data_IF_269877292508
#
_entry.id   IF_269877292508
#
_cell.length_a   1.000
_cell.length_b   1.000
_cell.length_c   1.000
_cell.angle_alpha   90.00
_cell.angle_beta   90.00
_cell.angle_gamma   90.00
#
_symmetry.space_group_name_H-M   'P 1'
#
loop_
_entity.id
_entity.type
_entity.pdbx_description
1 polymer ?
#
# COMPACT_ATOMS: atom_id res chain seq x y z
N UNK A 1 12.68 -10.59 -10.82
CA UNK A 1 12.01 -10.97 -9.41
C UNK A 1 10.60 -11.59 -9.66
N UNK A 2 9.43 -11.78 -10.02
CA UNK A 2 8.33 -12.14 -9.53
C UNK A 2 8.81 -13.67 -10.08
N UNK A 3 9.59 -14.33 -10.76
CA UNK A 3 9.85 -15.52 -10.98
C UNK A 3 9.94 -16.23 -9.56
N UNK A 4 11.23 -15.56 -9.17
CA UNK A 4 11.69 -16.42 -7.54
C UNK A 4 10.32 -16.60 -6.63
N UNK A 5 9.31 -16.05 -7.05
CA UNK A 5 8.34 -16.08 -5.95
C UNK A 5 7.18 -16.73 -6.52
N UNK A 6 6.96 -16.82 -7.38
CA UNK A 6 5.99 -17.91 -8.53
C UNK A 6 5.04 -16.81 -9.20
N UNK A 7 5.12 -15.70 -8.77
CA UNK A 7 4.12 -14.56 -9.45
C UNK A 7 4.12 -14.82 -10.84
N UNK A 8 4.21 -14.87 -11.60
CA UNK A 8 3.73 -15.20 -13.18
C UNK A 8 2.72 -16.18 -13.67
N UNK A 9 2.89 -17.09 -12.63
CA UNK A 9 1.20 -18.35 -12.42
C UNK A 9 0.00 -17.51 -12.05
N UNK A 10 0.55 -16.81 -11.01
CA UNK A 10 -1.07 -16.36 -10.72
C UNK A 10 -1.39 -14.93 -11.38
N UNK A 11 -0.44 -13.97 -11.89
CA UNK A 11 -1.11 -12.79 -13.27
C UNK A 11 -1.51 -14.19 -14.25
N UNK A 12 -1.25 -15.20 -14.98
CA UNK A 12 -1.65 -15.57 -15.55
C UNK A 12 -3.19 -16.65 -15.31
N UNK A 13 -3.47 -16.65 -13.96
CA UNK A 13 -4.84 -17.12 -13.25
C UNK A 13 -5.36 -15.88 -13.42
N UNK A 14 -5.12 -14.37 -13.73
CA UNK A 14 -6.14 -13.47 -14.19
C UNK A 14 -6.08 -12.76 -12.28
N UNK A 15 -5.15 -13.02 -11.35
CA UNK A 15 -5.06 -12.37 -10.27
C UNK A 15 -3.75 -11.46 -10.10
N UNK A 16 -4.57 -9.96 -9.82
CA UNK A 16 -3.71 -9.19 -10.26
C UNK A 16 -3.27 -7.99 -9.23
N UNK A 17 -4.27 -8.48 -8.14
CA UNK A 17 -4.11 -6.96 -6.84
C UNK A 17 -5.45 -6.45 -7.42
N UNK A 18 -6.39 -6.46 -8.18
CA UNK A 18 -7.88 -5.99 -8.60
C UNK A 18 -8.29 -5.66 -6.89
N UNK A 19 -8.76 -5.14 -6.84
CA UNK A 19 -9.65 -4.85 -5.14
C UNK A 19 -9.24 -4.42 -4.34
N UNK A 20 -8.02 -4.58 -3.86
CA UNK A 20 -7.04 -4.28 -2.99
C UNK A 20 -6.34 -2.67 -2.79
N UNK A 21 -7.06 -2.23 -1.39
CA UNK A 21 -5.71 -1.24 -1.45
C UNK A 21 -4.74 -0.95 -0.54
N UNK A 22 -3.54 -0.89 -1.02
CA UNK A 22 -2.20 -1.57 -0.49
C UNK A 22 -1.52 0.51 -0.23
N UNK A 23 -1.37 0.25 1.11
CA UNK A 23 -0.34 1.54 1.57
C UNK A 23 0.76 1.10 1.94
N UNK A 24 1.45 2.70 0.93
CA UNK A 24 3.23 2.61 1.27
C UNK A 24 4.05 3.51 1.76
N UNK A 25 4.27 3.52 2.89
CA UNK A 25 4.72 4.24 3.70
C UNK A 25 6.78 4.66 3.74
N UNK A 26 6.75 5.44 2.90
CA UNK A 26 8.38 5.49 2.58
C UNK A 26 8.95 6.60 2.25
N UNK A 27 10.01 7.48 1.82
CA UNK A 27 10.41 8.35 1.36
C UNK A 27 10.11 9.98 0.32
N UNK A 28 8.96 9.08 -0.13
CA UNK A 28 7.89 10.06 -1.40
C UNK A 28 8.14 9.20 -2.56
N UNK A 29 7.34 9.40 -3.46
CA UNK A 29 6.95 8.85 -4.58
C UNK A 29 6.91 9.82 -6.17
N UNK A 30 7.91 9.47 -6.81
CA UNK A 30 7.84 10.07 -7.99
C UNK A 30 6.85 9.28 -9.43
N UNK A 31 5.36 9.06 -9.24
CA UNK A 31 4.41 8.30 -9.88
C UNK A 31 4.33 9.18 -11.24
N UNK A 32 4.16 10.21 -11.10
CA UNK A 32 2.94 11.13 -12.18
C UNK A 32 3.71 11.56 -13.40
N UNK A 33 4.99 11.24 -13.27
CA UNK A 33 5.91 11.10 -14.53
C UNK A 33 6.40 10.40 -14.92
N UNK A 34 6.61 8.98 -14.60
CA UNK A 34 7.70 7.95 -14.69
C UNK A 34 6.78 6.67 -15.46
N UNK A 35 6.87 6.33 -16.36
CA UNK A 35 5.95 5.44 -17.41
C UNK A 35 5.90 4.30 -16.83
N UNK A 36 6.86 3.81 -15.89
CA UNK A 36 6.23 2.26 -15.09
C UNK A 36 4.95 2.67 -14.53
N UNK A 37 4.27 4.05 -14.18
CA UNK A 37 2.68 4.71 -13.04
C UNK A 37 1.83 4.90 -14.05
N UNK A 38 2.00 4.97 -15.42
CA UNK A 38 0.82 5.17 -16.21
C UNK A 38 -0.67 4.30 -16.04
N UNK A 39 -0.57 2.70 -15.61
CA UNK A 39 -1.89 2.81 -14.79
C UNK A 39 -1.77 2.60 -12.73
N UNK A 40 -0.81 2.76 -12.69
CA UNK A 40 -1.00 2.98 -11.18
C UNK A 40 -2.70 4.00 -10.89
N UNK A 41 -2.89 3.13 -9.71
CA UNK A 41 -4.34 3.88 -8.87
C UNK A 41 -3.70 4.40 -7.63
N UNK A 42 -3.45 5.56 -7.73
CA UNK A 42 -2.86 6.49 -6.79
C UNK A 42 -5.17 6.43 -5.93
N UNK A 43 -5.22 6.19 -4.82
CA UNK A 43 -6.49 7.02 -3.94
C UNK A 43 -6.42 7.99 -3.32
N UNK A 44 -5.39 8.40 -2.37
CA UNK A 44 -4.60 9.59 -1.92
C UNK A 44 -3.23 9.28 -1.66
N UNK A 45 -2.89 10.53 -1.18
CA UNK A 45 -1.27 11.06 -1.30
C UNK A 45 -1.07 11.89 -0.13
N UNK A 46 0.05 11.55 0.80
CA UNK A 46 0.30 12.64 1.96
C UNK A 46 1.32 12.76 2.23
N UNK A 47 2.06 13.30 2.68
CA UNK A 47 3.30 14.06 3.12
C UNK A 47 3.35 14.49 4.49
N UNK A 48 3.98 13.28 5.40
CA UNK A 48 3.61 14.02 7.14
C UNK A 48 4.97 13.96 7.27
N UNK A 49 6.17 15.15 6.34
CA UNK A 49 7.37 15.78 6.82
C UNK A 49 6.63 17.24 6.69
N UNK A 50 5.84 17.23 5.53
CA UNK A 50 5.40 18.54 5.23
C UNK A 50 3.87 18.94 5.52
N UNK A 51 3.06 18.15 6.20
CA UNK A 51 1.94 18.10 6.69
C UNK A 51 1.17 18.95 4.56
N UNK A 52 1.39 17.99 3.60
CA UNK A 52 0.64 18.39 2.52
C UNK A 52 0.49 16.79 1.63
N UNK A 53 -0.37 17.56 0.66
CA UNK A 53 -0.53 16.39 -0.19
C UNK A 53 0.13 16.29 -1.57
N UNK A 54 1.93 16.28 -1.18
CA UNK A 54 2.65 16.07 -2.10
C UNK A 54 3.98 14.88 -1.76
N UNK A 55 3.95 13.90 -2.15
CA UNK A 55 4.71 13.18 -1.84
C UNK A 55 5.80 12.74 -2.84
N UNK A 56 5.70 13.96 -4.19
CA UNK A 56 6.81 13.72 -4.67
C UNK A 56 7.90 15.06 -4.34
N UNK A 57 9.24 14.89 -5.01
CA UNK A 57 9.92 16.17 -4.52
C UNK A 57 9.54 17.78 -5.08
N UNK A 58 9.69 18.47 -4.18
CA UNK A 58 9.17 19.78 -4.27
C UNK A 58 10.48 20.56 -4.22
N UNK A 59 10.43 21.72 -4.88
CA UNK A 59 11.96 22.33 -5.40
C UNK A 59 11.72 23.66 -3.56
N UNK A 60 12.93 23.40 -3.34
CA UNK A 60 13.43 24.48 -1.83
C UNK A 60 12.69 23.59 -0.78
N UNK A 61 12.11 22.15 -0.76
CA UNK A 61 11.68 21.74 0.46
C UNK A 61 12.17 20.67 1.05
N UNK A 62 12.13 19.85 -0.88
CA UNK A 62 13.14 18.30 -0.23
C UNK A 62 14.54 18.26 -0.91
N UNK A 63 15.39 17.48 -0.31
CA UNK A 63 16.86 17.15 -1.04
C UNK A 63 16.61 16.01 -2.04
N UNK A 64 17.96 16.65 -2.87
CA UNK A 64 17.71 15.60 -4.10
C UNK A 64 17.43 14.39 -3.82
N UNK A 65 16.67 13.49 -4.70
CA UNK A 65 16.58 11.83 -4.39
C UNK A 65 15.55 11.82 -3.06
N UNK A 66 15.10 12.59 -2.58
CA UNK A 66 13.90 12.21 -1.57
C UNK A 66 12.69 10.89 -1.72
N UNK A 67 12.36 11.33 -2.73
CA UNK A 67 11.37 10.58 -3.40
C UNK A 67 12.22 9.30 -4.51
N UNK A 68 13.17 8.61 -3.63
CA UNK A 68 13.93 7.92 -4.75
C UNK A 68 13.55 6.71 -3.97
N UNK A 69 13.44 6.23 -3.11
CA UNK A 69 13.36 4.89 -2.79
C UNK A 69 11.89 4.56 -2.42
N UNK A 70 10.99 5.54 -2.08
CA UNK A 70 9.56 5.35 -2.71
C UNK A 70 9.14 4.46 -3.72
N UNK A 71 9.86 5.73 -4.95
CA UNK A 71 9.43 5.42 -5.57
C UNK A 71 10.48 3.94 -6.59
N UNK A 72 11.31 3.41 -6.29
CA UNK A 72 11.97 2.45 -6.22
C UNK A 72 10.78 1.53 -5.73
N UNK A 73 10.41 1.34 -4.61
CA UNK A 73 9.47 0.28 -3.74
C UNK A 73 8.15 0.25 -4.60
N UNK A 74 7.57 1.17 -4.58
CA UNK A 74 5.89 1.10 -5.68
C UNK A 74 6.32 0.55 -6.93
N UNK A 75 7.13 0.79 -7.57
CA UNK A 75 7.44 0.11 -9.09
C UNK A 75 7.39 -1.41 -9.18
N UNK A 76 8.30 -2.24 -7.42
CA UNK A 76 7.80 -3.15 -6.99
C UNK A 76 6.83 -4.17 -6.91
N UNK A 77 5.74 -3.09 -6.83
CA UNK A 77 4.48 -3.97 -6.36
C UNK A 77 3.15 -3.18 -7.27
N UNK A 78 3.56 -1.92 -7.74
CA UNK A 78 2.29 -1.60 -8.61
C UNK A 78 3.14 -1.03 -9.99
N UNK A 79 4.10 -0.86 -10.37
CA UNK A 79 4.62 -0.82 -11.58
C UNK A 79 4.03 -1.44 -12.73
N UNK A 80 3.91 -0.99 -13.70
CA UNK A 80 3.14 -1.59 -14.95
C UNK A 80 3.77 -1.24 -16.92
N UNK A 81 4.97 -1.64 -17.02
CA UNK A 81 5.53 -1.81 -18.19
C UNK A 81 6.39 -2.75 -19.13
N UNK A 82 5.10 -3.35 -20.02
CA UNK A 82 5.04 -4.57 -20.47
C UNK A 82 6.69 -4.40 -21.08
N UNK A 83 7.30 -5.72 -21.17
CA UNK A 83 8.32 -5.99 -21.63
C UNK A 83 9.62 -5.52 -20.63
N UNK A 84 9.42 -4.83 -19.66
CA UNK A 84 10.29 -3.88 -18.60
C UNK A 84 10.18 -4.28 -17.44
N UNK A 85 9.19 -3.75 -16.72
CA UNK A 85 9.08 -4.06 -15.11
C UNK A 85 7.67 -4.11 -15.24
N UNK A 86 6.82 -5.56 -14.35
CA UNK A 86 5.54 -5.87 -14.17
C UNK A 86 5.83 -6.03 -12.54
N UNK A 87 4.79 -5.10 -11.74
CA UNK A 87 5.01 -5.07 -9.86
C UNK A 87 4.53 -6.58 -10.16
N UNK A 88 4.09 -6.93 -8.46
CA UNK A 88 3.64 -7.95 -7.96
C UNK A 88 1.74 -8.24 -8.09
N UNK A 89 1.45 -6.72 -7.69
CA UNK A 89 -0.14 -6.37 -7.48
C UNK A 89 -0.28 -5.02 -8.52
N UNK A 90 0.17 -5.20 -9.85
CA UNK A 90 -0.13 -3.98 -10.66
C UNK A 90 -1.24 -3.77 -10.92
N UNK A 91 -2.52 -4.30 -10.34
CA UNK A 91 -3.65 -3.70 -10.14
C UNK A 91 -4.66 -3.17 -9.23
N UNK A 92 -3.65 -3.45 -8.20
CA UNK A 92 -4.19 -2.70 -6.60
C UNK A 92 -4.26 -0.87 -6.73
N UNK A 93 -4.58 -0.72 -6.04
CA UNK A 93 -4.82 0.77 -5.48
C UNK A 93 -3.67 1.23 -4.42
N UNK A 94 -3.27 2.47 -4.57
CA UNK A 94 -2.44 2.36 -4.11
C UNK A 94 -2.53 4.47 -2.77
N UNK A 95 -2.54 3.81 -1.79
CA UNK A 95 -2.23 5.26 -0.90
C UNK A 95 -0.65 5.22 -0.16
N UNK A 96 -0.19 6.73 -1.03
CA UNK A 96 0.98 6.81 -0.61
C UNK A 96 1.33 8.06 0.40
N UNK A 97 2.24 7.60 1.41
CA UNK A 97 2.58 8.50 2.68
C UNK A 97 3.84 8.16 2.42
N UNK A 98 3.90 9.97 2.63
CA UNK A 98 5.73 10.23 2.95
C UNK A 98 5.90 10.56 4.07
N UNK A 99 6.76 9.65 5.14
CA UNK A 99 6.97 9.72 6.43
C UNK A 99 8.18 9.62 6.46
N UNK A 100 9.53 9.50 5.67
CA UNK A 100 10.53 9.44 6.03
C UNK A 100 11.47 10.18 5.09
N UNK A 101 12.55 11.09 5.92
CA UNK A 101 13.62 12.12 5.63
C UNK A 101 14.67 11.19 5.13
N UNK A 102 15.16 11.35 3.71
CA UNK A 102 16.25 10.81 2.91
C UNK A 102 17.68 10.68 3.55
N UNK A 103 17.78 11.61 4.48
CA UNK A 103 19.56 11.69 4.75
C UNK A 103 19.00 11.99 6.29
N UNK A 104 18.53 11.49 6.85
CA UNK A 104 18.82 11.71 8.58
C UNK A 104 17.80 10.11 9.49
N UNK A 105 17.95 9.70 10.37
CA UNK A 105 17.28 9.08 10.99
C UNK A 105 16.80 10.12 12.32
N UNK A 106 16.04 10.72 12.15
CA UNK A 106 15.14 10.75 13.91
C UNK A 106 14.10 10.52 14.14
N UNK A 107 14.02 10.92 15.69
CA UNK A 107 12.56 9.95 16.35
C UNK A 107 11.42 10.58 15.93
N UNK A 108 11.07 11.86 15.06
CA UNK A 108 10.23 12.16 14.17
C UNK A 108 9.47 11.25 13.32
N UNK A 109 10.69 10.63 12.67
CA UNK A 109 10.17 10.03 11.87
C UNK A 109 9.01 8.64 12.43
N UNK A 110 9.49 8.14 13.42
CA UNK A 110 8.10 6.74 13.90
C UNK A 110 7.05 7.51 14.18
N UNK A 111 7.09 8.85 14.82
CA UNK A 111 5.53 10.15 14.74
C UNK A 111 4.97 10.40 13.35
N UNK A 112 5.86 10.16 12.31
CA UNK A 112 5.26 10.44 11.11
C UNK A 112 4.69 8.92 10.91
N UNK A 113 5.76 7.70 10.85
CA UNK A 113 5.03 6.32 10.33
C UNK A 113 3.88 5.65 11.62
N UNK A 114 3.84 6.08 12.76
CA UNK A 114 2.54 5.56 13.40
C UNK A 114 1.31 6.69 12.68
N UNK A 115 1.58 8.14 12.22
CA UNK A 115 0.39 8.78 11.73
C UNK A 115 0.36 8.45 10.17
N UNK A 116 1.03 7.83 9.51
CA UNK A 116 0.99 7.37 8.24
C UNK A 116 -0.04 6.04 8.11
N UNK A 117 0.33 5.36 9.27
CA UNK A 117 -0.30 3.70 9.12
C UNK A 117 -1.79 4.34 9.83
N UNK A 118 -2.42 5.12 10.57
CA UNK A 118 -3.34 5.29 11.30
C UNK A 118 -4.39 6.07 10.24
N UNK A 119 -3.72 6.74 9.00
CA UNK A 119 -4.30 7.56 8.00
C UNK A 119 -4.75 6.01 7.23
N UNK A 120 -3.65 5.29 6.98
CA UNK A 120 -3.84 4.36 6.04
C UNK A 120 -5.03 3.52 6.19
N UNK A 121 -5.46 3.07 7.50
CA UNK A 121 -6.03 2.30 8.21
C UNK A 121 -7.21 3.24 8.15
N UNK A 122 -7.66 4.64 8.64
CA UNK A 122 -8.77 5.55 8.34
C UNK A 122 -9.14 5.08 7.26
N UNK A 123 -8.80 5.48 5.75
CA UNK A 123 -8.96 5.08 4.25
C UNK A 123 -8.91 4.02 4.26
N UNK A 124 -8.74 2.63 5.10
CA UNK A 124 -9.25 1.60 4.56
C UNK A 124 -8.31 0.77 3.63
N UNK A 125 -7.17 1.21 4.35
CA UNK A 125 -6.28 -0.03 3.46
C UNK A 125 -6.50 -1.63 3.92
N UNK A 126 -6.14 -2.61 2.95
CA UNK A 126 -6.19 -4.01 3.21
C UNK A 126 -4.52 -4.28 3.38
N UNK A 127 -3.94 -4.12 3.02
CA UNK A 127 -2.42 -4.24 2.95
C UNK A 127 -1.34 -2.61 3.47
N UNK A 128 -0.76 -2.79 4.26
CA UNK A 128 0.34 -1.64 4.25
C UNK A 128 1.79 -2.58 3.94
N UNK A 129 2.80 -1.65 2.99
CA UNK A 129 4.10 -1.99 2.84
C UNK A 129 5.04 -0.93 3.08
N UNK A 130 5.95 -0.78 4.24
CA UNK A 130 6.79 0.02 4.87
C UNK A 130 8.31 -1.13 4.67
N UNK A 131 9.14 -0.10 3.41
CA UNK A 131 10.54 -0.51 3.63
C UNK A 131 11.42 0.30 4.13
N UNK A 132 10.44 0.82 5.93
CA UNK A 132 11.65 1.29 6.48
C UNK A 132 11.90 0.72 8.03
N UNK A 133 12.72 0.98 8.56
CA UNK A 133 12.61 0.28 10.14
C UNK A 133 13.40 1.39 10.94
N UNK A 134 13.14 1.22 12.65
CA UNK A 134 13.81 2.33 13.11
C UNK A 134 14.73 1.18 13.96
N UNK A 135 15.83 1.37 14.28
CA UNK A 135 16.52 1.21 15.57
C UNK A 135 17.34 1.98 16.17
N UNK A 136 18.34 2.88 15.49
CA UNK A 136 19.65 4.05 15.68
C UNK A 136 18.60 5.44 15.08
N UNK A 137 19.17 6.28 15.80
CA UNK A 137 18.98 7.55 15.76
C UNK A 137 20.28 8.45 15.54
N UNK A 138 19.84 9.17 15.15
CA UNK A 138 21.11 10.51 15.30
C UNK A 138 21.15 11.17 16.21
N UNK A 139 20.59 11.03 16.86
CA UNK A 139 20.42 11.80 18.38
C UNK A 139 20.83 10.52 19.43
N UNK A 140 21.57 9.80 19.32
CA UNK A 140 22.32 8.74 19.68
C UNK A 140 21.75 8.24 20.60
N UNK A 141 19.73 7.76 20.49
CA UNK A 141 18.99 7.00 20.59
C UNK A 141 18.79 5.74 20.10
N UNK A 142 19.02 4.55 20.58
CA UNK A 142 18.35 3.22 19.71
C UNK A 142 17.86 2.50 20.81
N UNK A 143 17.58 1.93 20.12
CA UNK A 143 16.34 0.71 20.87
C UNK A 143 17.30 -0.68 20.87
N UNK A 144 17.35 -0.86 22.27
CA UNK A 144 18.07 -2.04 22.56
C UNK A 144 17.43 -3.61 21.89
N UNK A 145 18.38 -4.37 22.10
CA UNK A 145 17.51 -6.07 21.92
C UNK A 145 16.72 -6.07 22.72
N UNK A 146 16.56 -6.12 23.93
CA UNK A 146 15.37 -6.23 24.49
C UNK A 146 14.19 -5.13 24.59
N UNK A 147 14.09 -4.25 23.46
CA UNK A 147 13.10 -3.56 23.26
C UNK A 147 12.59 -4.33 22.28
N UNK A 148 13.10 -5.13 21.40
CA UNK A 148 12.67 -5.55 19.99
C UNK A 148 11.85 -6.79 20.48
N UNK A 149 10.56 -6.58 21.03
CA UNK A 149 9.82 -7.42 22.34
C UNK A 149 8.43 -7.92 21.62
N UNK A 150 8.11 -6.79 20.78
CA UNK A 150 6.71 -7.07 19.69
C UNK A 150 5.95 -5.96 20.63
N UNK A 151 6.58 -5.10 22.07
CA UNK A 151 5.33 -4.58 22.28
C UNK A 151 5.99 -2.77 23.01
N UNK A 152 7.37 -2.85 22.84
CA UNK A 152 8.11 -2.11 23.55
C UNK A 152 8.07 -0.63 22.17
N UNK A 153 8.76 -0.50 21.70
CA UNK A 153 9.07 0.54 20.34
C UNK A 153 7.39 0.93 20.09
N UNK A 154 7.38 2.31 19.91
CA UNK A 154 6.15 3.37 19.11
C UNK A 154 5.74 2.73 17.95
N UNK A 155 6.02 2.43 17.31
CA UNK A 155 5.99 2.16 15.78
C UNK A 155 5.32 0.19 15.76
N UNK A 156 6.16 -0.28 16.07
CA UNK A 156 5.55 -1.79 16.37
C UNK A 156 4.01 -2.27 17.11
N UNK A 157 4.12 -0.90 18.37
CA UNK A 157 2.63 -0.79 18.94
C UNK A 157 1.58 -0.97 18.15
N UNK A 158 1.63 0.79 17.35
CA UNK A 158 0.97 0.79 16.34
C UNK A 158 0.74 0.13 15.13
N UNK A 159 1.49 -0.93 14.72
CA UNK A 159 1.46 -2.14 13.19
C UNK A 159 0.56 -2.93 13.94
N UNK A 160 0.67 -3.45 15.51
CA UNK A 160 0.38 -4.14 15.84
C UNK A 160 -1.52 -4.47 16.24
N UNK A 161 -1.75 -2.76 16.40
CA UNK A 161 -2.78 -2.14 16.50
C UNK A 161 -3.92 -2.31 15.49
N UNK A 162 -2.70 -2.01 13.65
CA UNK A 162 -3.47 -2.13 12.98
C UNK A 162 -3.42 -3.29 11.93
N UNK A 163 -2.64 -4.12 12.40
CA UNK A 163 -3.15 -5.98 12.07
C UNK A 163 -4.58 -6.35 13.21
N UNK A 164 -4.94 -5.72 14.67
CA UNK A 164 -6.14 -6.42 15.40
C UNK A 164 -7.30 -5.75 14.28
N UNK A 165 -7.00 -4.36 13.91
CA UNK A 165 -7.91 -3.71 13.20
C UNK A 165 -8.16 -4.10 11.53
N UNK A 166 -7.11 -5.58 10.96
CA UNK A 166 -8.12 -6.08 9.87
C UNK A 166 -6.82 -5.60 8.74
N UNK A 167 -5.57 -4.58 9.10
CA UNK A 167 -4.50 -4.42 7.97
C UNK A 167 -3.68 -5.45 8.22
N UNK A 168 -3.18 -5.92 7.06
CA UNK A 168 -2.20 -6.64 6.49
C UNK A 168 -0.85 -5.74 6.80
N UNK A 169 -0.16 -5.57 7.70
CA UNK A 169 1.33 -5.07 7.80
C UNK A 169 2.42 -5.92 6.94
N UNK A 170 3.22 -5.69 6.55
CA UNK A 170 4.43 -6.50 5.57
C UNK A 170 5.98 -5.38 5.82
N UNK A 171 6.75 -5.34 7.23
CA UNK A 171 8.02 -4.79 6.89
C UNK A 171 9.22 -5.27 6.41
N UNK A 172 9.69 -4.23 6.06
CA UNK A 172 11.57 -5.35 5.69
C UNK A 172 12.18 -4.71 7.23
N UNK A 173 13.11 -6.44 7.19
CA UNK A 173 13.72 -6.13 8.40
C UNK A 173 14.97 -5.33 9.07
N UNK A 174 15.50 -5.11 7.88
CA UNK A 174 16.59 -3.96 7.90
C UNK A 174 18.09 -4.49 6.88
N UNK A 175 19.23 -3.57 7.09
CA UNK A 175 20.12 -3.73 5.65
C UNK A 175 21.04 -3.95 6.61
N UNK A 176 21.73 -3.94 7.92
CA UNK A 176 22.57 -3.73 8.76
C UNK A 176 22.90 -5.41 9.80
N UNK A 177 23.23 -6.60 9.23
CA UNK A 177 23.43 -7.73 9.87
C UNK A 177 24.85 -7.74 10.23
N UNK A 178 25.07 -6.45 11.19
CA UNK A 178 26.21 -6.05 11.70
C UNK A 178 26.55 -7.53 12.92
N UNK A 179 27.75 -7.99 13.43
CA UNK A 179 28.12 -9.06 14.21
C UNK A 179 27.46 -9.48 15.24
N UNK A 180 25.98 -8.99 15.76
CA UNK A 180 25.22 -9.38 16.90
C UNK A 180 24.08 -10.05 16.21
N UNK A 181 23.88 -10.96 16.62
CA UNK A 181 23.23 -11.77 16.20
C UNK A 181 21.41 -11.82 15.98
N UNK A 182 20.84 -10.49 16.75
CA UNK A 182 19.83 -10.29 16.66
C UNK A 182 19.69 -8.80 16.92
N UNK A 183 19.27 -8.45 15.16
CA UNK A 183 19.05 -7.22 14.94
C UNK A 183 17.73 -6.69 13.80
N UNK A 184 17.08 -7.25 14.08
CA UNK A 184 15.64 -7.13 13.60
C UNK A 184 15.46 -5.43 14.07
N UNK A 185 14.56 -4.28 13.16
CA UNK A 185 14.31 -3.15 13.17
C UNK A 185 12.62 -3.21 12.90
N UNK A 186 12.25 -2.29 14.10
CA UNK A 186 10.80 -2.20 14.43
C UNK A 186 10.24 -1.21 13.71
N UNK A 187 8.84 -1.90 12.44
CA UNK A 187 8.02 -2.59 13.40
C UNK A 187 8.11 -4.16 12.53
N UNK A 188 8.90 -4.59 12.48
CA UNK A 188 9.29 -6.40 11.85
C UNK A 188 9.47 -6.94 13.21
N UNK A 189 9.68 -6.64 13.98
CA UNK A 189 9.47 -7.36 15.42
C UNK A 189 8.23 -7.05 15.88
N UNK A 190 6.56 -7.36 15.80
CA UNK A 190 5.66 -6.99 15.31
C UNK A 190 5.12 -8.51 15.42
N UNK A 191 4.33 -8.58 16.74
CA UNK A 191 3.43 -9.85 16.31
C UNK A 191 2.90 -11.10 15.28
N UNK A 192 1.87 -9.93 14.16
CA UNK A 192 1.41 -10.79 13.23
C UNK A 192 2.15 -9.95 12.10
N UNK A 193 2.92 -8.69 12.17
CA UNK A 193 3.71 -7.74 10.97
C UNK A 193 4.66 -8.88 10.08
N UNK A 194 4.42 -8.76 8.87
CA UNK A 194 4.77 -9.70 8.38
C UNK A 194 6.42 -9.45 7.56
N UNK A 195 7.18 -9.90 8.57
CA UNK A 195 8.97 -9.59 8.51
C UNK A 195 9.30 -10.15 7.72
N UNK A 196 10.10 -8.79 6.56
CA UNK A 196 10.56 -9.87 5.31
C UNK A 196 12.11 -9.38 5.35
N UNK A 197 12.96 -10.61 4.95
CA UNK A 197 14.26 -10.36 4.73
C UNK A 197 14.27 -10.12 3.36
N UNK A 198 15.83 -9.92 2.82
CA UNK A 198 16.49 -10.86 1.73
C UNK A 198 17.28 -11.44 1.27
N UNK A 199 16.95 -12.08 -0.03
CA UNK A 199 17.48 -13.55 -0.69
C UNK A 199 18.45 -12.33 -2.08
N UNK A 200 19.32 -13.76 -2.41
CA UNK A 200 19.71 -13.35 -3.64
C UNK A 200 18.84 -14.08 -5.54
N UNK A 201 18.99 -14.23 -6.11
CA UNK A 201 18.24 -15.19 -6.98
C UNK A 201 18.70 -16.29 -7.11
N UNK A 202 19.98 -16.47 -6.37
CA UNK A 202 20.55 -17.90 -5.96
C UNK A 202 19.78 -18.84 -4.67
N UNK A 203 18.56 -17.54 -3.75
CA UNK A 203 18.19 -17.77 -2.79
C UNK A 203 18.85 -17.80 -1.57
N UNK A 204 20.26 -17.45 -1.89
CA UNK A 204 20.84 -17.06 -0.87
C UNK A 204 20.54 -15.80 0.08
N UNK A 205 20.77 -15.87 1.48
CA UNK A 205 20.31 -15.03 1.86
C UNK A 205 21.51 -13.80 1.52
N UNK A 206 20.82 -12.31 1.96
CA UNK A 206 21.32 -11.19 1.47
C UNK A 206 22.79 -11.06 2.99
N UNK A 207 23.71 -10.75 2.67
CA UNK A 207 24.68 -10.22 4.11
C UNK A 207 24.61 -9.38 4.62
N UNK A 208 23.42 -8.59 4.60
CA UNK A 208 22.96 -7.16 4.93
C UNK A 208 21.58 -7.70 5.90
N UNK A 209 20.66 -8.45 5.44
CA UNK A 209 19.40 -8.88 6.00
C UNK A 209 19.40 -9.17 7.14
N UNK A 210 19.12 -8.33 7.85
CA UNK A 210 18.95 -8.47 9.43
C UNK A 210 18.14 -9.56 9.78
N UNK A 211 18.01 -10.26 10.85
CA UNK A 211 18.56 -11.67 11.49
C UNK A 211 17.17 -11.63 13.00
N UNK A 212 16.51 -12.21 13.11
CA UNK A 212 16.28 -12.60 14.58
C UNK A 212 16.70 -13.31 15.37
N UNK A 213 16.12 -14.40 16.44
CA UNK A 213 14.76 -14.48 16.72
C UNK A 213 14.85 -12.58 17.41
N UNK A 214 13.43 -12.25 17.59
CA UNK A 214 12.68 -11.47 18.14
C UNK A 214 13.69 -11.28 20.21
N UNK A 215 13.69 -10.24 20.89
CA UNK A 215 14.15 -10.52 22.12
C UNK A 215 13.15 -11.76 23.02
N UNK A 216 12.22 -11.67 23.20
CA UNK A 216 10.76 -12.45 23.21
C UNK A 216 10.95 -14.20 22.53
N UNK A 217 12.11 -14.21 21.45
CA UNK A 217 11.92 -15.71 20.77
C UNK A 217 11.35 -15.92 19.30
N UNK A 218 10.44 -15.27 19.12
CA UNK A 218 9.73 -15.12 18.12
C UNK A 218 10.41 -15.62 16.94
N UNK A 219 10.29 -15.65 15.89
CA UNK A 219 10.89 -16.79 14.54
C UNK A 219 11.22 -15.08 13.85
N UNK A 220 11.54 -14.31 13.56
CA UNK A 220 11.81 -13.41 13.00
C UNK A 220 12.72 -13.62 11.74
N UNK A 221 13.14 -12.94 10.19
CA UNK A 221 12.01 -12.40 9.50
C UNK A 221 10.98 -13.91 9.55
N UNK A 222 9.69 -13.66 9.25
CA UNK A 222 8.96 -14.63 8.70
C UNK A 222 9.23 -15.35 7.27
N UNK A 223 9.23 -14.53 6.13
CA UNK A 223 9.66 -15.11 5.04
C UNK A 223 10.92 -13.99 4.38
N UNK A 224 11.73 -14.45 3.31
CA UNK A 224 11.84 -13.90 2.75
C UNK A 224 12.05 -13.48 0.80
N UNK A 225 12.12 -12.75 0.59
CA UNK A 225 12.01 -12.34 -0.91
C UNK A 225 13.40 -11.79 -2.08
N UNK A 226 13.27 -11.76 -3.22
CA UNK A 226 14.69 -11.18 -3.83
C UNK A 226 14.99 -9.59 -3.30
N UNK A 227 16.06 -9.57 -2.91
CA UNK A 227 16.30 -8.10 -2.44
C UNK A 227 17.80 -7.96 -2.58
N UNK A 228 18.61 -8.70 -3.79
CA UNK A 228 19.60 -8.44 -3.94
C UNK A 228 19.24 -8.52 -5.67
N UNK A 229 19.99 -7.08 -6.46
CA UNK A 229 19.97 -7.00 -7.46
C UNK A 229 18.52 -7.15 -8.62
N UNK A 230 17.24 -6.14 -7.62
CA UNK A 230 16.02 -6.29 -8.08
C UNK A 230 15.65 -4.66 -8.94
N UNK A 231 15.41 -5.14 -10.29
CA UNK A 231 15.23 -3.80 -11.56
C UNK A 231 13.95 -3.32 -10.78
N UNK A 232 13.95 -1.93 -10.54
CA UNK A 232 13.18 -0.65 -10.23
C UNK A 232 13.23 0.28 -11.01
N UNK A 233 11.61 1.12 -10.85
CA UNK A 233 11.86 2.30 -11.48
C UNK A 233 12.85 3.41 -10.61
N UNK A 234 13.62 4.46 -10.96
CA UNK A 234 14.17 5.15 -10.58
C UNK A 234 13.15 6.77 -11.07
N UNK A 235 13.61 7.98 -9.98
CA UNK A 235 13.28 9.06 -10.66
C UNK A 235 14.27 9.41 -11.47
N UNK A 236 14.07 10.52 -12.44
CA UNK A 236 14.80 10.70 -13.61
C UNK A 236 16.04 12.12 -13.23
N UNK A 237 16.45 11.58 -11.63
CA UNK A 237 17.72 12.56 -10.94
C UNK A 237 19.15 11.31 -11.41
N UNK A 238 19.13 10.41 -11.47
CA UNK A 238 19.90 9.77 -11.20
C UNK A 238 21.39 8.88 -12.04
N UNK A 239 20.66 9.09 -14.05
CA UNK A 239 21.33 9.63 -14.73
C UNK A 239 20.35 10.43 -15.25
N UNK A 240 20.83 11.28 -16.59
CA UNK A 240 20.27 12.12 -16.93
C UNK A 240 18.99 11.03 -17.93
N UNK A 241 19.25 10.09 -18.01
CA UNK A 241 18.62 8.89 -19.25
C UNK A 241 17.97 7.53 -18.41
N UNK A 242 18.51 7.02 -17.73
CA UNK A 242 18.01 6.04 -16.92
C UNK A 242 16.80 6.15 -16.27
N UNK A 243 15.57 5.50 -16.50
CA UNK A 243 14.43 5.19 -15.89
C UNK A 243 14.59 4.24 -14.87
N UNK A 244 15.70 3.34 -14.93
CA UNK A 244 15.22 2.35 -14.24
C UNK A 244 16.89 1.76 -13.92
N UNK A 245 17.00 1.17 -12.52
CA UNK A 245 18.29 0.97 -12.27
C UNK A 245 18.07 -0.35 -10.99
N UNK A 246 19.34 -0.92 -10.74
CA UNK A 246 19.15 -2.49 -9.99
C UNK A 246 19.63 -1.90 -8.18
N UNK A 247 18.54 -2.52 -7.26
CA UNK A 247 18.78 -2.00 -6.23
C UNK A 247 19.29 -3.21 -5.62
N UNK A 248 19.44 -2.86 -4.42
CA UNK A 248 19.78 -3.68 -3.21
C UNK A 248 19.59 -3.49 -1.68
N UNK A 249 18.30 -4.34 -0.87
CA UNK A 249 18.08 -4.27 0.11
C UNK A 249 16.79 -4.61 0.82
N UNK A 250 16.43 -5.01 1.61
CA UNK A 250 14.77 -5.70 2.39
C UNK A 250 14.10 -4.85 1.88
N UNK A 251 14.17 -3.61 1.74
CA UNK A 251 13.33 -2.50 1.30
C UNK A 251 12.81 -2.77 -0.50
N UNK A 252 13.28 -3.96 -0.93
CA UNK A 252 12.67 -4.35 -2.38
C UNK A 252 11.89 -5.63 -1.95
N UNK A 253 12.45 -6.67 -0.81
CA UNK A 253 11.78 -7.79 -0.72
C UNK A 253 10.61 -7.45 -0.47
N UNK A 254 10.29 -6.11 0.49
CA UNK A 254 9.46 -6.10 1.08
C UNK A 254 7.80 -6.01 0.50
N UNK A 255 8.10 -4.61 -0.55
CA UNK A 255 6.65 -4.41 -1.26
C UNK A 255 6.56 -5.71 -2.28
N UNK A 256 7.69 -6.77 -2.77
CA UNK A 256 7.18 -7.82 -3.18
C UNK A 256 6.31 -8.97 -2.65
N UNK A 257 6.62 -9.43 -1.13
CA UNK A 257 5.75 -9.80 -0.37
C UNK A 257 4.45 -9.15 0.00
N UNK A 258 3.97 -7.80 -0.05
CA UNK A 258 3.18 -6.94 0.56
C UNK A 258 1.96 -7.04 -1.36
N UNK A 259 2.85 -7.48 -2.22
CA UNK A 259 2.39 -7.63 -3.30
C UNK A 259 1.75 -9.18 -3.48
N UNK A 260 2.27 -9.94 -2.87
CA UNK A 260 1.45 -11.41 -2.42
C UNK A 260 0.57 -11.01 -1.65
N UNK A 261 0.32 -10.33 -0.57
CA UNK A 261 -0.69 -10.39 0.52
C UNK A 261 -1.95 -9.78 -0.32
N UNK A 262 -1.70 -8.70 -1.46
CA UNK A 262 -2.60 -8.32 -1.86
C UNK A 262 -3.10 -9.15 -2.97
N UNK A 263 -2.13 -10.01 -3.69
CA UNK A 263 -2.72 -10.94 -4.85
C UNK A 263 -3.75 -12.33 -4.01
N UNK A 264 -3.32 -12.35 -2.21
CA UNK A 264 -3.95 -13.23 -1.77
C UNK A 264 -5.53 -12.80 -1.24
N UNK A 265 -5.91 -11.66 -0.92
CA UNK A 265 -6.62 -10.48 -0.47
C UNK A 265 -7.64 -10.29 -2.20
N UNK A 266 -7.04 -9.96 -3.15
CA UNK A 266 -7.59 -9.81 -4.53
C UNK A 266 -8.62 -11.24 -4.89
N UNK A 267 -7.64 -12.43 -4.16
CA UNK A 267 -8.26 -13.79 -4.88
C UNK A 267 -9.51 -14.04 -3.50
N UNK A 268 -9.35 -13.67 -2.35
CA UNK A 268 -9.84 -14.23 -1.40
C UNK A 268 -10.69 -13.07 -0.20
N UNK A 269 -10.86 -11.66 -0.47
CA UNK A 269 -11.07 -10.44 0.01
C UNK A 269 -11.51 -10.91 1.80
N UNK A 270 -12.36 -11.91 1.96
CA UNK A 270 -13.09 -12.48 3.58
C UNK A 270 -11.68 -12.84 4.23
N UNK A 271 -10.58 -12.47 4.18
CA UNK A 271 -9.50 -13.40 4.86
C UNK A 271 -8.66 -12.20 5.65
N UNK A 272 -8.59 -12.38 6.81
CA UNK A 272 -8.14 -12.26 7.36
C UNK A 272 -6.40 -11.94 7.51
N UNK A 273 -5.92 -11.02 8.29
CA UNK A 273 -4.44 -10.98 8.55
C UNK A 273 -3.84 -12.04 8.92
N UNK A 274 -4.39 -12.91 9.68
CA UNK A 274 -3.81 -13.96 10.45
C UNK A 274 -3.74 -15.12 9.27
N UNK A 275 -4.58 -14.89 8.40
CA UNK A 275 -5.23 -16.28 7.48
C UNK A 275 -4.00 -15.95 6.43
N UNK A 276 -3.95 -14.43 5.79
CA UNK A 276 -2.89 -14.12 4.64
C UNK A 276 -1.90 -14.41 4.93
N UNK A 277 -1.33 -14.14 6.23
CA UNK A 277 0.13 -14.86 6.95
C UNK A 277 0.29 -16.30 7.21
N UNK A 278 -0.88 -16.96 7.53
CA UNK A 278 -1.17 -18.16 7.77
C UNK A 278 -0.80 -18.86 6.27
N UNK A 279 -1.20 -18.47 5.22
CA UNK A 279 -0.91 -18.96 3.52
C UNK A 279 0.03 -18.65 3.23
N UNK A 280 0.72 -17.64 3.79
CA UNK A 280 1.93 -17.46 3.44
C UNK A 280 3.77 -18.41 4.23
N UNK A 281 3.33 -18.29 5.56
CA UNK A 281 4.38 -19.37 6.28
C UNK A 281 3.88 -20.58 5.75
N UNK A 282 2.61 -21.50 5.60
CA UNK A 282 2.57 -22.70 5.21
C UNK A 282 2.74 -23.11 4.40
N UNK A 283 3.23 -22.37 3.07
CA UNK A 283 3.41 -22.61 1.47
C UNK A 283 4.90 -22.06 1.15
N UNK A 284 5.67 -21.21 1.98
CA UNK A 284 6.68 -21.07 1.65
C UNK A 284 7.69 -22.32 2.12
N UNK A 285 9.08 -22.29 1.29
CA UNK A 285 10.22 -22.97 0.79
C UNK A 285 10.45 -23.73 2.04
N UNK A 286 10.34 -23.18 3.20
CA UNK A 286 10.89 -24.04 4.41
C UNK A 286 9.97 -23.82 5.46
N UNK A 287 8.24 -24.21 5.34
CA UNK A 287 7.30 -24.06 5.77
C UNK A 287 7.51 -25.05 7.08
N UNK A 288 8.14 -26.58 7.05
CA UNK A 288 8.18 -27.81 8.09
C UNK A 288 9.53 -27.57 8.65
N UNK A 289 10.06 -26.51 8.49
CA UNK A 289 11.30 -26.14 9.09
C UNK A 289 12.16 -24.66 8.95
N UNK A 290 11.03 -24.16 9.75
CA UNK A 290 11.78 -22.61 9.98
C UNK A 290 13.11 -22.67 10.21
N UNK A 291 13.77 -21.14 9.97
CA UNK A 291 15.29 -20.92 10.15
C UNK A 291 15.28 -19.36 10.72
N UNK A 292 14.94 -18.78 11.85
CA UNK A 292 15.11 -17.98 12.35
C UNK A 292 16.90 -17.37 12.39
N UNK A 293 17.76 -18.11 13.25
CA UNK A 293 19.04 -17.64 13.11
C UNK A 293 20.24 -17.58 11.31
N UNK A 294 18.90 -18.85 10.73
CA UNK A 294 19.91 -18.04 8.90
C UNK A 294 19.32 -17.34 8.90
N UNK A 295 18.33 -16.50 8.60
CA UNK A 295 17.80 -15.49 8.91
C UNK A 295 16.44 -15.77 7.69
N UNK A 296 16.35 -17.14 7.39
CA UNK A 296 15.10 -17.56 6.07
C UNK A 296 13.81 -17.26 6.80
N UNK A 297 13.30 -17.73 8.04
CA UNK A 297 12.12 -18.18 8.36
C UNK A 297 11.53 -19.03 8.05
N UNK A 298 9.94 -18.87 7.88
CA UNK A 298 9.66 -19.76 6.56
C UNK A 298 10.27 -20.59 5.53
N UNK A 299 10.99 -19.09 5.12
CA UNK A 299 11.78 -19.66 3.60
C UNK A 299 11.17 -18.62 2.59
N UNK A 300 11.35 -18.49 0.69
CA UNK A 300 11.23 -18.05 0.23
C UNK A 300 9.96 -18.19 -0.08
N UNK A 301 8.82 -17.20 -0.25
CA UNK A 301 7.39 -17.04 -0.33
C UNK A 301 7.50 -17.32 -1.82
N UNK A 302 6.07 -18.29 -1.64
CA UNK A 302 5.68 -19.27 -2.78
C UNK A 302 3.93 -18.56 -3.47
N UNK A 303 3.70 -17.38 -4.23
CA UNK A 303 3.00 -16.87 -4.44
C UNK A 303 1.37 -17.41 -5.02
N UNK A 304 1.88 -18.34 -5.85
CA UNK A 304 0.90 -19.46 -6.38
C UNK A 304 0.22 -20.35 -5.33
N UNK A 305 1.09 -20.59 -4.67
CA UNK A 305 0.44 -21.81 -3.98
C UNK A 305 -0.27 -21.05 -2.66
N UNK A 306 0.40 -19.77 -2.07
CA UNK A 306 -0.27 -19.40 -0.70
C UNK A 306 -1.61 -18.41 -1.61
N UNK A 307 -1.71 -18.17 -2.56
CA UNK A 307 -3.08 -17.46 -3.51
C UNK A 307 -4.11 -18.80 -3.37
N UNK A 308 -3.42 -20.18 -3.50
CA UNK A 308 -4.45 -21.22 -4.01
C UNK A 308 -4.66 -22.11 -2.50
N UNK A 309 -4.25 -21.36 -1.50
CA UNK A 309 -3.98 -22.48 0.01
C UNK A 309 -5.43 -22.22 0.43
N UNK A 310 -6.20 -21.55 0.15
CA UNK A 310 -7.51 -21.65 0.90
C UNK A 310 -8.85 -22.44 -0.46
N UNK A 311 -8.55 -22.64 -1.62
CA UNK A 311 -8.45 -22.65 -2.58
C UNK A 311 -8.26 -22.31 -4.13
N UNK A 312 -8.75 -22.81 -4.80
CA UNK A 312 -8.52 -21.70 -6.29
C UNK A 312 -9.39 -20.15 -6.11
N UNK A 313 -8.94 -19.46 -6.78
CA UNK A 313 -9.16 -17.74 -6.90
C UNK A 313 -10.75 -17.70 -7.53
N UNK A 314 -11.60 -17.25 -6.32
CA UNK A 314 -12.79 -17.39 -6.81
C UNK A 314 -12.70 -16.37 -7.71
N UNK A 315 -13.20 -16.28 -9.23
CA UNK A 315 -13.93 -15.27 -9.85
C UNK A 315 -14.61 -14.14 -9.31
N UNK A 316 -15.16 -13.33 -8.11
CA UNK A 316 -16.31 -12.91 -7.60
C UNK A 316 -16.58 -12.07 -8.82
N UNK A 317 -17.32 -12.65 -10.14
CA UNK A 317 -18.87 -11.66 -10.42
C UNK A 317 -19.38 -11.65 -9.84
N UNK A 318 -19.32 -10.72 -9.10
CA UNK A 318 -19.86 -9.96 -8.30
C UNK A 318 -21.21 -9.15 -8.93
N UNK A 319 -22.32 -10.09 -8.99
CA UNK A 319 -23.87 -9.95 -9.86
C UNK A 319 -23.90 -8.95 -8.69
N UNK A 320 -23.52 -7.90 -9.36
CA UNK A 320 -24.29 -6.64 -8.77
C UNK A 320 -25.65 -6.37 -8.38
N UNK A 321 -26.24 -7.41 -7.76
CA UNK A 321 -27.82 -7.25 -7.63
C UNK A 321 -28.09 -6.35 -6.41
N UNK A 322 -29.24 -5.58 -6.49
CA UNK A 322 -29.70 -4.70 -5.73
C UNK A 322 -28.79 -3.45 -5.44
N UNK A 323 -28.13 -2.58 -6.33
CA UNK A 323 -27.84 -1.60 -6.07
C UNK A 323 -28.87 -0.43 -6.76
N UNK A 324 -28.47 1.18 -6.24
CA UNK A 324 -29.35 1.91 -6.87
C UNK A 324 -28.69 3.79 -6.37
N UNK A 325 -28.67 4.64 -7.28
CA UNK A 325 -28.30 5.77 -7.28
C UNK A 325 -29.59 6.38 -6.60
N UNK A 326 -29.49 7.23 -5.55
CA UNK A 326 -30.65 8.09 -5.63
C UNK A 326 -31.04 9.61 -6.43
N UNK A 327 -31.95 10.07 -6.49
CA UNK A 327 -31.97 11.72 -6.59
C UNK A 327 -31.10 12.17 -5.57
N UNK A 328 -30.05 13.54 -6.17
CA UNK A 328 -29.57 13.84 -4.95
C UNK A 328 -30.85 14.94 -4.72
N UNK A 329 -30.17 15.44 -2.92
CA UNK A 329 -31.46 15.83 -2.30
C UNK A 329 -30.30 16.86 -1.08
N UNK A 330 -30.90 18.21 -1.19
CA UNK A 330 -31.87 19.37 -2.15
C UNK A 330 -31.23 19.45 -3.35
N UNK A 331 -32.33 19.59 -4.37
CA UNK A 331 -32.09 19.48 -5.80
C UNK A 331 -33.00 20.16 -6.79
N UNK A 332 -32.96 21.38 -7.06
CA UNK A 332 -31.92 21.98 -6.53
C UNK A 332 -31.56 22.52 -5.72
N UNK A 333 -30.43 22.66 -5.44
CA UNK A 333 -29.80 23.37 -4.20
C UNK A 333 -28.86 24.32 -4.33
N UNK A 334 -28.68 25.79 -3.58
CA UNK A 334 -28.40 26.75 -3.70
C UNK A 334 -26.99 27.05 -3.04
N UNK A 335 -26.07 26.79 -3.41
CA UNK A 335 -24.21 27.00 -2.10
C UNK A 335 -24.58 28.36 -1.08
N UNK A 336 -24.76 27.66 -0.22
CA UNK A 336 -24.56 28.75 0.94
C UNK A 336 -23.53 27.98 2.23
N UNK A 337 -22.98 28.18 3.17
CA UNK A 337 -22.52 27.82 4.61
C UNK A 337 -22.96 26.75 4.70
N UNK A 338 -24.66 26.50 4.52
CA UNK A 338 -24.98 25.68 5.74
C UNK A 338 -25.91 24.74 4.61
N UNK A 339 -25.74 25.08 2.84
CA UNK A 339 -26.41 24.36 2.08
C UNK A 339 -25.79 23.51 0.99
N UNK A 340 -26.02 22.33 1.16
CA UNK A 340 -25.27 21.42 0.43
C UNK A 340 -25.84 20.27 -0.31
N UNK A 341 -25.60 19.43 -1.31
CA UNK A 341 -26.83 18.39 -1.83
C UNK A 341 -25.92 16.93 -1.20
N UNK A 342 -27.08 16.28 -1.14
CA UNK A 342 -26.61 14.65 -0.41
C UNK A 342 -27.03 13.83 -1.41
N UNK A 343 -26.18 12.87 -1.24
CA UNK A 343 -26.22 11.94 -2.62
C UNK A 343 -26.38 10.76 -2.29
N UNK A 344 -27.22 10.05 -1.78
CA UNK A 344 -27.82 8.68 -1.23
C UNK A 344 -27.83 7.61 -2.55
N UNK A 345 -26.80 6.21 -2.52
CA UNK A 345 -26.81 5.23 -3.00
C UNK A 345 -27.21 3.96 -2.09
N UNK A 346 -27.51 2.86 -2.75
CA UNK A 346 -27.11 1.70 -2.49
C UNK A 346 -26.53 0.82 -2.87
N UNK A 347 -25.38 -0.38 -2.35
CA UNK A 347 -24.92 -0.74 -2.98
C UNK A 347 -24.83 -2.44 -2.36
N UNK A 348 -23.84 -3.43 -2.58
CA UNK A 348 -23.82 -4.72 -1.26
C UNK A 348 -22.98 -4.13 -1.19
N UNK A 349 -22.72 -4.37 0.33
CA UNK A 349 -21.04 -4.56 1.21
C UNK A 349 -20.17 -5.16 0.58
N UNK A 350 -18.81 -4.42 0.33
CA UNK A 350 -17.71 -5.21 0.12
C UNK A 350 -17.40 -5.01 -1.70
N UNK A 351 -18.33 -4.00 -1.98
CA UNK A 351 -18.45 -3.71 -3.36
C UNK A 351 -17.51 -2.09 -3.34
N UNK A 352 -16.73 -1.94 -4.77
CA UNK A 352 -15.76 -1.13 -4.69
C UNK A 352 -16.91 -0.28 -5.67
N UNK A 353 -17.10 1.21 -5.31
CA UNK A 353 -17.59 2.51 -5.81
C UNK A 353 -16.91 3.40 -5.92
N UNK A 354 -17.05 4.24 -7.31
CA UNK A 354 -16.77 5.73 -7.41
C UNK A 354 -18.12 6.35 -8.00
N UNK A 355 -18.06 7.68 -7.08
CA UNK A 355 -18.53 8.74 -7.19
C UNK A 355 -18.28 9.76 -7.66
N UNK A 356 -18.57 10.19 -8.73
CA UNK A 356 -17.68 11.50 -9.43
C UNK A 356 -19.32 12.41 -10.28
N UNK A 357 -19.01 13.68 -10.44
CA UNK A 357 -19.50 15.05 -10.41
C UNK A 357 -19.08 15.34 -11.63
N UNK A 358 -20.01 15.18 -12.62
CA UNK A 358 -19.76 15.62 -14.36
C UNK A 358 -20.14 16.67 -15.01
N UNK A 359 -19.80 17.92 -15.44
CA UNK A 359 -20.13 18.97 -16.52
C UNK A 359 -21.58 18.45 -17.57
N UNK A 360 -21.78 19.20 -18.19
CA UNK A 360 -22.81 19.02 -19.37
C UNK A 360 -22.36 18.78 -20.43
N UNK A 361 -20.59 18.96 -20.84
CA UNK A 361 -19.80 18.07 -21.42
C UNK A 361 -19.18 16.76 -21.45
N UNK A 362 -19.44 16.00 -20.38
CA UNK A 362 -19.03 14.65 -19.56
C UNK A 362 -17.59 14.83 -19.52
N UNK A 363 -17.50 15.88 -18.82
CA UNK A 363 -15.95 16.33 -18.18
C UNK A 363 -16.13 15.65 -16.91
N UNK A 364 -15.18 15.38 -15.93
CA UNK A 364 -15.26 15.19 -14.93
C UNK A 364 -14.92 16.82 -13.80
N UNK A 365 -15.69 16.44 -13.32
CA UNK A 365 -15.57 18.21 -12.42
C UNK A 365 -15.08 17.83 -10.65
N UNK A 366 -15.76 16.61 -10.27
CA UNK A 366 -15.45 16.19 -8.79
C UNK A 366 -15.35 14.72 -8.46
N UNK A 367 -14.28 14.26 -7.72
CA UNK A 367 -14.36 13.22 -6.90
C UNK A 367 -15.19 13.07 -5.92
N UNK A 368 -16.23 12.46 -5.52
CA UNK A 368 -16.82 12.36 -3.97
C UNK A 368 -16.18 11.19 -3.28
N UNK A 369 -16.22 10.50 -3.77
CA UNK A 369 -16.08 8.80 -3.22
C UNK A 369 -15.04 7.91 -4.13
N UNK A 370 -14.30 6.89 -3.75
CA UNK A 370 -13.76 6.15 -3.94
C UNK A 370 -13.20 5.06 -3.13
N UNK A 371 -15.12 3.76 -2.32
CA UNK A 371 -14.19 3.17 -1.75
C UNK A 371 -14.69 1.56 -2.05
N UNK A 372 -14.45 0.87 -1.28
CA UNK A 372 -15.12 -0.75 -1.38
C UNK A 372 -15.79 -1.15 -0.43
N UNK A 373 -15.73 -0.35 1.01
CA UNK A 373 -16.58 -0.61 1.96
C UNK A 373 -17.33 -0.02 2.79
N UNK A 374 -18.30 0.24 3.30
CA UNK A 374 -19.77 1.67 4.23
C UNK A 374 -20.30 0.32 4.70
N UNK A 375 -19.65 0.48 6.27
CA UNK A 375 -20.36 -0.53 6.92
C UNK A 375 -22.01 0.32 7.61
N UNK A 376 -21.88 1.63 7.64
CA UNK A 376 -23.02 2.27 7.98
C UNK A 376 -23.87 3.42 7.93
N UNK A 377 -23.65 3.42 6.50
CA UNK A 377 -24.27 4.94 5.76
C UNK A 377 -23.66 5.20 3.85
N UNK A 378 -24.18 5.13 2.75
CA UNK A 378 -23.87 5.56 1.70
C UNK A 378 -23.99 6.60 1.25
N UNK A 379 -23.36 7.46 1.66
CA UNK A 379 -23.85 8.86 1.38
C UNK A 379 -22.81 9.88 0.62
N UNK A 380 -22.71 10.42 -0.71
CA UNK A 380 -21.61 11.20 -0.93
C UNK A 380 -22.27 13.00 -0.63
N UNK A 381 -21.39 13.58 -0.28
CA UNK A 381 -21.67 15.02 -0.42
C UNK A 381 -20.99 16.08 -0.93
N UNK A 382 -21.63 16.78 -2.35
CA UNK A 382 -21.91 17.59 -2.17
C UNK A 382 -21.43 19.43 -2.39
N UNK A 383 -20.63 19.83 -2.74
CA UNK A 383 -20.77 21.61 -1.63
C UNK A 383 -20.91 22.34 -3.62
N UNK A 384 -20.77 21.84 -4.36
CA UNK A 384 -21.08 22.78 -5.57
C UNK A 384 -19.26 23.26 -5.77
N UNK A 385 -18.33 22.72 -5.56
CA UNK A 385 -16.77 22.80 -5.78
C UNK A 385 -16.22 21.61 -6.72
N UNK A 386 -14.87 21.96 -7.31
CA UNK A 386 -14.48 21.12 -8.27
C UNK A 386 -13.47 20.66 -7.24
N UNK A 387 -12.41 19.71 -8.03
CA UNK A 387 -11.34 18.56 -7.48
C UNK A 387 -10.38 19.74 -6.54
N UNK A 388 -10.20 20.56 -6.88
CA UNK A 388 -9.50 21.43 -6.37
C UNK A 388 -9.57 22.37 -5.31
N UNK A 389 -10.99 22.33 -4.64
CA UNK A 389 -11.96 23.43 -4.04
C UNK A 389 -12.37 24.59 -4.59
N UNK A 390 -12.04 24.76 -5.87
CA UNK A 390 -12.61 25.84 -6.73
C UNK A 390 -14.30 25.80 -6.91
N UNK A 391 -15.03 27.12 -6.27
CA UNK A 391 -16.29 27.51 -6.45
C UNK A 391 -16.92 26.88 -8.22
N UNK A 392 -17.55 26.16 -8.42
CA UNK A 392 -18.42 26.08 -9.71
C UNK A 392 -19.66 26.39 -10.41
N UNK A 393 -19.69 26.89 -11.88
CA UNK A 393 -20.70 27.47 -12.22
C UNK A 393 -22.16 27.31 -11.37
N UNK A 394 -23.49 28.32 -11.54
CA UNK A 394 -24.31 27.94 -11.37
C UNK A 394 -25.00 27.18 -12.72
N UNK A 395 -25.69 25.64 -13.05
CA UNK A 395 -26.29 25.00 -14.28
C UNK A 395 -26.39 23.67 -13.61
N UNK A 396 -26.45 22.78 -14.44
CA UNK A 396 -26.48 21.06 -14.21
C UNK A 396 -25.35 20.34 -14.55
N UNK A 397 -25.27 19.70 -13.69
CA UNK A 397 -24.29 18.28 -13.46
C UNK A 397 -25.13 17.40 -13.36
N UNK A 398 -24.13 16.57 -13.69
CA UNK A 398 -24.54 14.81 -13.24
C UNK A 398 -23.55 13.98 -12.26
N UNK A 399 -24.27 13.27 -11.64
CA UNK A 399 -23.69 12.12 -10.31
C UNK A 399 -23.78 11.28 -11.04
N UNK A 400 -22.66 10.34 -10.87
CA UNK A 400 -22.37 9.33 -11.91
C UNK A 400 -22.02 8.51 -10.56
N UNK A 401 -22.73 7.47 -10.49
CA UNK A 401 -22.48 6.00 -9.43
C UNK A 401 -21.73 5.18 -10.33
N UNK A 402 -20.10 4.39 -10.21
CA UNK A 402 -19.48 3.42 -11.09
C UNK A 402 -19.61 2.26 -10.26
N UNK A 403 -19.58 1.17 -10.46
CA UNK A 403 -19.59 -0.52 -10.04
C UNK A 403 -18.99 -1.41 -11.04
N UNK A 404 -17.97 -2.08 -10.64
CA UNK A 404 -17.69 -3.06 -11.95
C UNK A 404 -18.25 -3.01 -13.29
N UNK A 405 -17.79 -1.92 -13.86
CA UNK A 405 -18.14 -1.30 -15.30
C UNK A 405 -19.53 -1.08 -15.47
N UNK A 406 -20.13 -1.54 -14.71
CA UNK A 406 -21.97 -0.73 -14.41
C UNK A 406 -22.00 0.73 -14.29
N UNK A 407 -22.74 1.50 -14.33
CA UNK A 407 -22.66 3.02 -14.09
C UNK A 407 -24.53 3.27 -13.88
N UNK A 408 -24.74 3.86 -12.95
CA UNK A 408 -26.36 4.76 -12.72
C UNK A 408 -25.88 6.32 -12.61
N UNK A 409 -26.30 6.88 -13.50
CA UNK A 409 -26.20 8.56 -13.51
C UNK A 409 -27.73 9.83 -13.14
N UNK A 410 -27.52 10.28 -12.32
CA UNK A 410 -28.60 11.51 -11.90
C UNK A 410 -28.39 13.49 -11.92
N UNK A 411 -28.98 13.49 -12.45
CA UNK A 411 -29.19 14.78 -12.83
C UNK A 411 -28.74 15.95 -11.39
N UNK A 412 -28.29 17.05 -11.08
CA UNK A 412 -27.96 17.85 -10.09
C UNK A 412 -28.20 19.07 -10.76
N UNK A 413 -29.05 19.94 -9.97
CA UNK A 413 -29.48 21.25 -10.83
C UNK A 413 -28.82 22.40 -9.48
N UNK A 414 -27.42 23.37 -9.90
CA UNK A 414 -27.15 23.65 -8.82
C UNK A 414 -26.96 25.10 -9.15
N UNK A 415 -27.89 26.29 -8.03
CA UNK A 415 -27.97 27.48 -8.37
C UNK A 415 -26.65 28.60 -7.15
N UNK A 416 -26.53 29.38 -7.69
CA UNK A 416 -25.44 29.98 -6.64
C UNK A 416 -26.49 31.78 -6.66
#
# INVERSE_FOLDING_TARGET
QNAVINVPKVHDAGVDGSGVLVAMLDTGFRYHQHEAFQKLNVVAEYDFIHQDEVTANQTNQDVSAQDSHGTATLSVIGGFMPGQLIGVAYGASFLLAKTEIYESELRIEEDNWVAGIEWAEELGADVVSSSLGYAYFDNGFSYSFDDLDGKTAVTTIAANLAVSKGVVVVNAVGNNDSKWHHNIWTPADGFDVIAVGAISADSLLAPFSCKGPTADGRIKPEVVALGVNVFAATPHYYSAKAKYAYFNGTSLSCPAVAGVCALILSAHPELTPQQVREALLNTASRATNPDSVGGYGWGVVDAYKAVTYFGEPQKKTVEVKDWKLYPPYPNPFIVSRDFYTTIEFDVNDDTAVAIKIYNILGQPVANLLKRTSLRERKIAIWTGVDNNGRPVASGVYFCRLQIDGHHQTKRIVLFR
#
